data_IF_775487142541
#
_entry.id   IF_775487142541
#
_cell.length_a   1.000
_cell.length_b   1.000
_cell.length_c   1.000
_cell.angle_alpha   90.00
_cell.angle_beta   90.00
_cell.angle_gamma   90.00
#
_symmetry.space_group_name_H-M   'P 1'
#
loop_
_entity.id
_entity.type
_entity.pdbx_description
1 polymer ?
#
# COMPACT_ATOMS: atom_id res chain seq x y z
N UNK A 1 -7.63 -5.30 -12.28
CA UNK A 1 -6.77 -5.87 -10.58
C UNK A 1 -7.68 -5.31 -9.58
N UNK A 2 -7.84 -6.16 -8.83
CA UNK A 2 -9.04 -6.05 -7.65
C UNK A 2 -7.95 -4.88 -6.53
N UNK A 3 -9.05 -4.19 -6.07
CA UNK A 3 -7.78 -3.25 -4.21
C UNK A 3 -7.20 -4.22 -3.64
N UNK A 4 -7.76 -5.46 -2.85
CA UNK A 4 -6.95 -6.51 -2.48
C UNK A 4 -5.33 -6.97 -2.91
N UNK A 5 -5.85 -7.20 -4.31
CA UNK A 5 -4.26 -7.60 -4.70
C UNK A 5 -3.67 -6.65 -5.30
N UNK A 6 -3.74 -5.25 -5.17
CA UNK A 6 -2.84 -3.82 -5.71
C UNK A 6 -2.40 -3.56 -4.38
N UNK A 7 -2.90 -4.19 -3.17
CA UNK A 7 -2.58 -3.69 -1.52
C UNK A 7 -1.64 -4.57 -1.30
N UNK A 8 -1.56 -6.01 -1.20
CA UNK A 8 -0.71 -7.13 -1.48
C UNK A 8 0.92 -7.25 -2.12
N UNK A 9 0.48 -6.20 -3.44
CA UNK A 9 1.56 -5.64 -4.18
C UNK A 9 2.43 -4.37 -3.40
N UNK A 10 1.74 -3.41 -2.82
CA UNK A 10 2.05 -2.16 -2.33
C UNK A 10 3.17 -2.86 -0.90
N UNK A 11 2.41 -3.61 -0.07
CA UNK A 11 3.11 -4.22 0.94
C UNK A 11 4.08 -4.92 0.81
N UNK A 12 3.94 -5.57 -0.17
CA UNK A 12 5.10 -6.37 -0.46
C UNK A 12 6.39 -5.64 -1.16
N UNK A 13 6.01 -4.41 -1.82
CA UNK A 13 6.79 -3.91 -2.24
C UNK A 13 7.57 -2.73 -1.09
N UNK A 14 7.02 -2.31 0.14
CA UNK A 14 7.19 -1.57 1.05
C UNK A 14 8.19 -2.52 2.25
N UNK A 15 7.85 -3.55 2.30
CA UNK A 15 8.75 -4.64 3.17
C UNK A 15 10.08 -4.71 2.53
N UNK A 16 10.03 -4.86 0.52
CA UNK A 16 11.32 -5.28 0.26
C UNK A 16 12.70 -3.51 0.34
N UNK A 17 11.72 -2.22 0.35
CA UNK A 17 12.15 -1.24 0.00
C UNK A 17 12.75 -0.92 1.82
N UNK A 18 12.21 -1.40 2.63
CA UNK A 18 12.21 -1.56 4.21
C UNK A 18 13.15 -1.96 4.99
N UNK A 19 13.60 -3.30 4.09
CA UNK A 19 14.56 -4.25 3.50
C UNK A 19 16.07 -3.53 3.41
N UNK A 20 15.66 -2.92 2.00
CA UNK A 20 16.91 -2.14 1.71
C UNK A 20 17.39 -0.64 2.01
N UNK A 21 17.01 -0.60 3.04
CA UNK A 21 16.92 0.47 3.67
C UNK A 21 16.82 1.87 3.17
N UNK A 22 15.78 1.80 1.78
CA UNK A 22 15.28 2.97 1.12
C UNK A 22 13.67 3.50 1.67
N UNK A 23 13.86 4.09 3.06
CA UNK A 23 13.10 4.97 3.61
C UNK A 23 12.45 5.96 3.31
N UNK A 24 13.25 6.75 2.11
CA UNK A 24 12.00 7.69 1.33
C UNK A 24 10.82 7.32 0.57
N UNK A 25 11.91 6.49 0.17
CA UNK A 25 10.56 5.54 -1.11
C UNK A 25 9.36 4.52 0.11
N UNK A 26 9.91 4.07 0.78
CA UNK A 26 8.94 3.39 1.62
C UNK A 26 7.73 4.26 1.97
N UNK A 27 7.97 5.37 2.49
CA UNK A 27 7.33 6.28 2.86
C UNK A 27 6.26 6.52 2.03
N UNK A 28 6.59 6.68 0.47
CA UNK A 28 5.86 6.98 -0.42
C UNK A 28 4.89 5.74 -0.38
N UNK A 29 5.48 4.49 -0.44
CA UNK A 29 4.37 3.39 -1.05
C UNK A 29 3.38 2.98 0.25
N UNK A 30 3.58 3.79 1.75
CA UNK A 30 2.79 3.93 2.54
C UNK A 30 1.72 4.86 2.38
N UNK A 31 2.38 5.75 2.25
CA UNK A 31 0.95 6.63 1.46
C UNK A 31 0.02 6.15 0.46
N UNK A 32 0.42 5.19 -0.26
CA UNK A 32 -0.59 4.74 -1.26
C UNK A 32 -1.47 3.47 -1.11
N UNK A 33 -0.17 2.81 -0.17
CA UNK A 33 -1.33 1.93 0.91
C UNK A 33 -2.47 2.37 1.72
N UNK A 34 -2.00 3.61 2.34
CA UNK A 34 -3.42 4.31 3.00
C UNK A 34 -4.23 4.87 1.97
N UNK A 35 -3.70 4.81 1.13
CA UNK A 35 -5.41 5.59 0.11
C UNK A 35 -6.01 4.51 -0.27
N UNK A 36 -5.36 3.68 -1.09
CA UNK A 36 -6.38 2.31 -0.88
C UNK A 36 -6.81 1.60 0.14
N UNK A 37 -6.74 1.48 1.13
CA UNK A 37 -7.52 1.41 2.52
C UNK A 37 -8.44 2.03 2.53
N UNK A 38 -8.49 3.27 2.51
CA UNK A 38 -9.15 4.29 2.62
C UNK A 38 -10.67 4.02 1.51
N UNK A 39 -10.19 3.64 0.27
CA UNK A 39 -10.89 3.46 -0.88
C UNK A 39 -11.61 2.46 -0.73
N UNK A 40 -10.88 1.34 -0.29
CA UNK A 40 -12.02 0.48 0.10
C UNK A 40 -12.74 0.24 1.13
N UNK A 41 -12.64 1.16 1.89
CA UNK A 41 -13.12 0.87 3.26
C UNK A 41 -14.78 1.93 2.92
N UNK A 42 -14.37 2.57 2.12
CA UNK A 42 -15.35 3.53 1.52
C UNK A 42 -16.22 2.49 0.41
N UNK A 43 -16.12 1.28 -0.23
CA UNK A 43 -16.47 0.67 -1.00
C UNK A 43 -17.44 -0.44 -0.01
N UNK A 44 -16.77 -0.44 1.31
CA UNK A 44 -17.86 -1.41 2.35
C UNK A 44 -18.71 -0.66 2.67
N UNK A 45 -18.97 0.69 3.18
CA UNK A 45 -19.33 1.47 3.55
C UNK A 45 -21.08 1.66 2.61
N UNK A 46 -20.60 1.42 1.47
CA UNK A 46 -22.17 1.47 0.57
C UNK A 46 -22.66 0.30 0.80
#
# INVERSE_FOLDING_TARGET
MSINEKLKQLYNRYDFLISSDRKVQARTVQMEIRELELLREESYTN
#
